data_IF_791213457913
#
_entry.id   IF_791213457913
#
_cell.length_a   1.000
_cell.length_b   1.000
_cell.length_c   1.000
_cell.angle_alpha   90.00
_cell.angle_beta   90.00
_cell.angle_gamma   90.00
#
_symmetry.space_group_name_H-M   'P 1'
#
loop_
_entity.id
_entity.type
_entity.pdbx_description
1 polymer ?
#
# COMPACT_ATOMS: atom_id res chain seq x y z
N UNK A 1 -0.71 9.48 6.06
CA UNK A 1 0.76 8.56 5.70
C UNK A 1 1.02 8.15 6.73
N UNK A 2 1.41 8.74 8.47
CA UNK A 2 1.39 8.09 9.69
C UNK A 2 0.37 7.75 10.68
N UNK A 3 -0.91 8.03 10.51
CA UNK A 3 -2.04 7.80 11.26
C UNK A 3 -2.16 9.43 11.92
N UNK A 4 -0.79 10.14 11.70
CA UNK A 4 -0.44 11.36 13.19
C UNK A 4 -1.89 12.27 12.79
N UNK A 5 -2.54 12.25 11.73
CA UNK A 5 -3.70 13.08 11.54
C UNK A 5 -4.93 12.53 12.48
N UNK A 6 -4.65 11.35 12.33
CA UNK A 6 -6.12 10.96 13.82
C UNK A 6 -5.93 12.07 15.02
N UNK A 7 -4.20 12.29 15.48
CA UNK A 7 -4.07 13.08 16.33
C UNK A 7 -4.74 14.70 16.95
N UNK A 8 -5.36 14.56 15.41
CA UNK A 8 -6.06 16.27 15.50
C UNK A 8 -7.90 16.32 15.61
N UNK A 9 -8.37 14.42 15.73
CA UNK A 9 -9.51 14.35 15.60
C UNK A 9 -10.63 14.57 17.43
N UNK A 10 -9.71 14.73 18.56
CA UNK A 10 -9.77 14.84 19.32
C UNK A 10 -9.93 16.74 19.98
N UNK A 11 -9.37 17.47 19.12
CA UNK A 11 -9.58 18.53 19.20
C UNK A 11 -11.01 18.89 18.41
N UNK A 12 -10.84 18.30 17.42
CA UNK A 12 -12.01 18.61 16.31
C UNK A 12 -13.52 18.15 16.97
N UNK A 13 -13.10 17.03 17.99
CA UNK A 13 -14.72 17.00 19.11
C UNK A 13 -14.86 17.74 19.95
N UNK A 14 -13.74 18.36 20.59
CA UNK A 14 -13.80 19.47 21.32
C UNK A 14 -14.56 20.37 21.10
N UNK A 15 -13.56 21.28 19.96
CA UNK A 15 -14.54 22.01 19.64
C UNK A 15 -15.91 22.31 18.61
N UNK A 16 -16.11 21.03 18.15
CA UNK A 16 -17.88 20.65 18.43
C UNK A 16 -18.48 21.01 19.27
N UNK A 17 -18.06 20.51 20.18
CA UNK A 17 -18.81 20.31 21.77
C UNK A 17 -18.55 21.96 22.14
N UNK A 18 -18.02 22.55 22.71
CA UNK A 18 -17.73 23.76 23.14
C UNK A 18 -18.16 24.99 22.44
N UNK A 19 -17.94 24.93 21.16
CA UNK A 19 -17.85 26.05 20.11
C UNK A 19 -19.19 25.41 19.00
N UNK A 20 -19.86 24.80 19.09
CA UNK A 20 -20.71 23.96 18.03
C UNK A 20 -20.38 24.21 16.71
N UNK A 21 -18.83 24.06 16.25
CA UNK A 21 -17.95 24.15 15.14
C UNK A 21 -16.65 23.55 15.28
N UNK A 22 -16.22 22.98 14.17
CA UNK A 22 -15.14 23.38 14.24
C UNK A 22 -14.56 23.88 12.59
N UNK A 23 -13.35 24.36 12.84
CA UNK A 23 -12.67 25.02 11.45
C UNK A 23 -11.19 24.34 11.60
N UNK A 24 -10.92 24.03 12.51
CA UNK A 24 -9.04 23.11 12.65
C UNK A 24 -9.32 22.06 11.86
N UNK A 25 -10.04 21.10 11.33
CA UNK A 25 -10.11 20.19 10.51
C UNK A 25 -9.91 20.43 9.04
N UNK A 26 -11.03 21.64 8.83
CA UNK A 26 -11.50 21.99 7.67
C UNK A 26 -9.88 22.09 6.64
N UNK A 27 -9.12 22.84 7.15
CA UNK A 27 -8.09 23.10 6.00
C UNK A 27 -7.78 21.70 5.24
N UNK A 28 -7.55 20.54 6.04
CA UNK A 28 -7.49 18.82 5.80
C UNK A 28 -8.54 18.84 4.32
N UNK A 29 -9.95 19.38 4.37
CA UNK A 29 -10.96 18.98 3.52
C UNK A 29 -10.64 18.45 1.95
N UNK A 30 -9.65 19.28 1.60
CA UNK A 30 -8.69 19.70 0.19
C UNK A 30 -8.64 18.55 -0.39
N UNK A 31 -7.54 17.72 0.89
CA UNK A 31 -6.77 16.82 0.16
C UNK A 31 -7.04 15.98 -0.29
N UNK A 32 -8.40 15.32 0.08
CA UNK A 32 -8.80 14.30 -1.27
C UNK A 32 -9.04 14.65 -2.37
N UNK A 33 -9.81 15.65 -2.81
CA UNK A 33 -10.13 16.32 -3.67
C UNK A 33 -8.51 16.72 -4.85
N UNK A 34 -7.80 17.22 -3.87
CA UNK A 34 -6.60 17.53 -4.34
C UNK A 34 -5.63 16.48 -5.33
N UNK A 35 -5.39 15.21 -3.91
CA UNK A 35 -4.99 14.15 -4.57
C UNK A 35 -5.76 13.30 -5.85
N UNK A 36 -7.25 12.87 -5.54
CA UNK A 36 -7.83 12.80 -6.79
C UNK A 36 -7.51 13.40 -7.91
N UNK A 37 -7.49 14.48 -8.15
CA UNK A 37 -6.67 15.53 -9.13
C UNK A 37 -5.59 15.00 -10.02
N UNK A 38 -4.67 14.92 -8.72
CA UNK A 38 -3.25 14.37 -9.12
C UNK A 38 -3.56 13.19 -9.61
N UNK A 39 -3.77 12.05 -9.13
CA UNK A 39 -4.56 10.87 -9.58
C UNK A 39 -5.07 10.90 -11.53
N UNK A 40 -5.87 11.31 -11.59
CA UNK A 40 -6.27 11.85 -12.70
C UNK A 40 -5.41 12.44 -13.85
N UNK A 41 -4.86 13.63 -13.65
CA UNK A 41 -3.80 14.11 -14.06
C UNK A 41 -2.33 13.05 -14.36
N UNK A 42 -2.16 12.21 -13.82
CA UNK A 42 -0.85 10.98 -13.38
C UNK A 42 -1.76 10.16 -14.63
N UNK A 43 -3.25 9.65 -14.67
CA UNK A 43 -3.72 8.96 -15.51
C UNK A 43 -4.06 9.25 -16.93
N UNK A 44 -4.22 10.43 -17.33
CA UNK A 44 -3.69 11.27 -18.71
C UNK A 44 -2.07 11.25 -19.59
N UNK A 45 -1.56 11.51 -18.59
CA UNK A 45 0.05 11.45 -18.75
C UNK A 45 0.70 9.86 -18.67
N UNK A 46 0.49 9.29 -18.28
CA UNK A 46 0.91 7.65 -18.02
C UNK A 46 -0.50 6.73 -19.01
N UNK A 47 -0.06 6.06 -20.14
CA UNK A 47 -0.73 5.23 -21.19
C UNK A 47 -0.92 3.58 -20.73
N UNK A 48 0.40 3.67 -19.83
CA UNK A 48 0.44 1.80 -19.28
C UNK A 48 -0.85 1.11 -18.81
N UNK A 49 -1.16 0.02 -19.27
CA UNK A 49 -2.07 -0.38 -19.15
C UNK A 49 -2.23 -0.93 -17.69
N UNK A 50 -1.36 -1.22 -17.12
CA UNK A 50 -1.21 -2.05 -15.71
C UNK A 50 -1.00 -1.34 -14.32
N UNK A 51 -0.32 -0.34 -14.77
CA UNK A 51 -0.42 1.14 -14.01
C UNK A 51 -1.55 1.64 -13.62
N UNK A 52 -2.74 1.58 -15.10
CA UNK A 52 -3.88 2.39 -15.14
C UNK A 52 -5.11 0.98 -14.16
N UNK A 53 -4.55 0.09 -14.33
CA UNK A 53 -5.79 -1.02 -13.01
C UNK A 53 -5.61 -0.56 -11.54
N UNK A 54 -4.08 -0.02 -11.35
CA UNK A 54 -4.25 0.44 -10.12
C UNK A 54 -4.90 1.56 -9.84
N UNK A 55 -4.33 2.20 -10.57
CA UNK A 55 -4.23 3.87 -10.35
C UNK A 55 -6.42 4.42 -10.70
N UNK A 56 -6.98 3.72 -11.53
CA UNK A 56 -8.07 4.30 -11.39
C UNK A 56 -9.08 3.92 -10.25
N UNK A 57 -8.87 2.49 -9.25
CA UNK A 57 -9.44 2.46 -8.51
C UNK A 57 -9.26 3.19 -7.12
N UNK A 58 -7.97 3.41 -7.51
CA UNK A 58 -7.13 4.36 -6.50
C UNK A 58 -7.57 5.64 -6.08
N UNK A 59 -7.95 6.30 -7.60
CA UNK A 59 -8.34 7.53 -7.79
C UNK A 59 -10.02 7.91 -7.51
N UNK A 60 -10.88 6.57 -7.73
CA UNK A 60 -12.56 6.80 -7.29
C UNK A 60 -12.62 6.44 -5.77
N UNK A 61 -11.18 5.72 -5.34
CA UNK A 61 -11.54 5.86 -3.49
C UNK A 61 -11.11 6.96 -2.69
N UNK A 62 -10.03 7.91 -3.54
CA UNK A 62 -9.73 9.13 -2.92
C UNK A 62 -10.56 9.82 -3.38
N UNK A 63 -10.94 9.76 -4.51
CA UNK A 63 -12.78 10.64 -4.52
C UNK A 63 -14.02 10.60 -3.69
N UNK A 64 -14.49 9.48 -2.63
CA UNK A 64 -15.03 9.23 -2.04
C UNK A 64 -14.44 9.17 -0.62
N UNK A 65 -13.11 9.73 -0.14
CA UNK A 65 -12.77 10.19 0.77
C UNK A 65 -11.62 9.25 1.62
N UNK A 66 -11.19 8.26 0.95
CA UNK A 66 -10.45 7.68 1.54
C UNK A 66 -9.25 6.91 0.56
N UNK A 67 -8.08 7.80 1.09
CA UNK A 67 -6.69 8.49 0.52
C UNK A 67 -5.41 7.23 0.20
N UNK A 68 -5.61 6.39 1.14
CA UNK A 68 -4.77 5.29 2.02
C UNK A 68 -4.70 4.29 0.38
N UNK A 69 -5.11 4.01 -0.34
CA UNK A 69 -4.98 3.17 -1.82
C UNK A 69 -4.22 4.67 -2.70
N UNK A 70 -4.66 5.33 -2.99
CA UNK A 70 -3.66 6.53 -3.38
C UNK A 70 -2.50 7.00 -3.41
N UNK A 71 -2.55 7.17 -1.99
CA UNK A 71 -1.07 7.45 -1.05
C UNK A 71 0.23 6.83 -1.25
N UNK A 72 -0.27 5.35 -0.91
CA UNK A 72 0.80 4.46 -0.82
C UNK A 72 0.89 3.63 -1.99
N UNK A 73 -0.46 3.15 -2.70
CA UNK A 73 -0.35 2.44 -3.78
C UNK A 73 0.36 3.62 -5.15
N UNK A 74 0.00 4.98 -5.48
CA UNK A 74 0.33 5.64 -6.30
C UNK A 74 1.59 6.70 -6.25
N UNK A 75 0.90 7.50 -5.28
CA UNK A 75 2.07 9.04 -4.73
C UNK A 75 3.07 8.36 -4.53
N UNK A 76 3.20 7.74 -2.77
CA UNK A 76 4.69 7.03 -2.50
C UNK A 76 5.84 7.29 -4.01
N UNK A 77 5.87 6.01 -4.48
CA UNK A 77 6.40 5.64 -5.41
C UNK A 77 7.08 6.92 -6.38
N UNK A 78 6.27 7.72 -6.89
CA UNK A 78 6.33 8.34 -8.03
C UNK A 78 6.83 10.30 -7.16
N UNK A 79 7.10 9.92 -6.07
CA UNK A 79 7.82 11.18 -5.00
C UNK A 79 7.44 12.90 -5.50
N UNK A 80 7.37 12.76 -6.53
CA UNK A 80 7.11 14.17 -7.33
C UNK A 80 5.41 14.53 -7.01
N UNK A 81 4.64 13.54 -7.77
CA UNK A 81 3.45 14.26 -7.25
C UNK A 81 2.68 14.09 -6.04
N UNK A 82 3.46 12.77 -5.01
CA UNK A 82 3.05 13.26 -3.56
C UNK A 82 3.39 14.68 -3.24
N UNK A 83 4.39 15.33 -3.41
CA UNK A 83 4.91 16.77 -3.06
C UNK A 83 4.13 17.67 -3.60
N UNK A 84 3.92 17.53 -4.93
CA UNK A 84 2.87 18.59 -5.74
C UNK A 84 1.51 18.66 -5.14
N UNK A 85 0.70 17.23 -4.13
CA UNK A 85 -0.60 16.81 -3.50
C UNK A 85 -0.29 17.69 -2.27
N UNK A 86 0.75 17.70 -1.80
CA UNK A 86 0.95 18.27 -0.25
C UNK A 86 1.17 20.19 -0.58
N UNK A 87 1.85 20.15 -1.44
CA UNK A 87 1.84 21.91 -1.35
C UNK A 87 0.24 22.39 -2.21
N UNK A 88 -0.04 21.74 -3.04
CA UNK A 88 -1.61 22.23 -3.30
C UNK A 88 -2.03 21.96 -2.26
N UNK A 89 -2.22 20.73 -1.59
CA UNK A 89 -3.11 21.40 -0.19
C UNK A 89 -2.98 22.56 0.67
N UNK A 90 -1.92 22.51 0.42
CA UNK A 90 -1.17 23.60 1.76
C UNK A 90 -2.00 24.92 1.38
N UNK A 91 -1.68 24.70 -0.20
CA UNK A 91 -2.59 26.48 -0.85
C UNK A 91 -3.65 26.43 -0.68
N UNK A 92 -5.02 24.85 -0.91
CA UNK A 92 -6.23 25.22 -0.58
C UNK A 92 -6.70 25.10 0.53
N UNK A 93 -5.80 24.92 1.36
CA UNK A 93 -5.95 24.59 3.04
C UNK A 93 -6.05 26.10 3.39
N UNK A 94 -4.78 26.69 3.21
CA UNK A 94 -4.92 28.44 3.46
C UNK A 94 -6.28 28.94 3.36
N UNK A 95 -7.04 28.80 1.61
CA UNK A 95 -7.88 29.82 1.42
C UNK A 95 -8.79 29.09 2.29
N UNK A 96 -9.45 27.65 2.95
CA UNK A 96 -9.97 27.17 3.73
C UNK A 96 -10.01 27.63 4.93
N UNK A 97 -8.83 28.22 5.55
CA UNK A 97 -8.31 28.71 6.73
C UNK A 97 -8.71 29.86 6.93
N UNK A 98 -8.34 30.88 5.80
CA UNK A 98 -8.57 32.40 5.28
C UNK A 98 -10.10 32.74 5.31
N UNK A 99 -10.87 31.91 4.77
CA UNK A 99 -12.43 32.04 4.55
C UNK A 99 -13.19 31.63 5.63
N UNK A 100 -12.13 31.01 6.73
CA UNK A 100 -12.60 30.28 7.99
C UNK A 100 -13.91 29.14 7.93
N UNK A 101 -13.82 28.33 7.11
CA UNK A 101 -14.54 27.42 6.73
C UNK A 101 -14.87 26.72 8.02
N UNK A 102 -16.23 26.35 8.28
CA UNK A 102 -16.57 25.87 9.30
C UNK A 102 -17.57 24.62 9.37
N UNK A 103 -17.60 23.45 10.17
CA UNK A 103 -18.65 22.55 10.37
C UNK A 103 -19.11 22.23 11.25
N UNK A 104 -20.39 21.91 10.96
CA UNK A 104 -21.39 21.89 12.66
C UNK A 104 -21.37 20.47 12.86
N UNK A 105 -21.89 19.64 12.07
CA UNK A 105 -22.09 18.09 12.32
C UNK A 105 -21.09 17.03 11.70
N UNK A 106 -20.61 16.11 12.68
CA UNK A 106 -20.00 15.03 11.79
C UNK A 106 -20.47 14.26 11.56
N UNK A 107 -19.90 13.74 10.44
CA UNK A 107 -20.84 13.06 9.50
C UNK A 107 -19.99 13.02 7.98
N UNK A 108 -20.53 11.87 6.95
CA UNK A 108 -19.82 12.17 5.56
C UNK A 108 -18.35 11.97 5.30
N UNK A 109 -17.97 11.84 4.52
CA UNK A 109 -16.36 12.04 3.41
C UNK A 109 -16.48 12.76 2.28
N UNK A 110 -15.09 13.46 2.13
CA UNK A 110 -15.49 14.11 0.96
C UNK A 110 -16.89 14.65 0.55
N UNK A 111 -17.42 14.57 -0.50
CA UNK A 111 -18.55 15.37 -1.20
C UNK A 111 -20.04 14.81 0.18
N UNK A 112 -19.58 13.96 0.34
CA UNK A 112 -21.08 13.76 1.83
C UNK A 112 -20.72 14.50 2.49
N UNK A 113 -19.72 15.22 2.92
CA UNK A 113 -19.31 16.33 4.36
C UNK A 113 -20.00 17.56 3.97
N UNK A 114 -20.63 17.68 3.37
CA UNK A 114 -21.01 19.07 2.71
C UNK A 114 -22.30 19.40 3.21
N UNK A 115 -23.27 18.66 3.48
CA UNK A 115 -24.64 19.00 4.69
C UNK A 115 -24.06 19.15 5.87
N UNK A 116 -23.33 18.48 6.64
CA UNK A 116 -22.40 19.02 8.02
C UNK A 116 -21.56 20.25 7.96
N UNK A 117 -21.67 21.25 7.14
CA UNK A 117 -20.88 22.44 6.54
C UNK A 117 -22.30 23.60 6.61
N UNK A 118 -23.60 23.01 6.67
CA UNK A 118 -24.64 23.86 6.83
C UNK A 118 -24.97 24.38 8.55
N UNK A 119 -24.90 25.52 8.51
CA UNK A 119 -25.38 26.42 9.82
C UNK A 119 -26.59 25.58 10.54
N UNK A 120 -26.57 25.01 11.48
CA UNK A 120 -27.71 24.51 12.03
C UNK A 120 -29.02 25.40 12.60
N UNK A 121 -28.17 27.03 12.76
CA UNK A 121 -29.12 28.26 13.94
C UNK A 121 -29.24 28.86 12.50
N UNK A 122 -28.36 29.59 11.25
CA UNK A 122 -28.75 30.26 10.65
C UNK A 122 -29.34 29.50 9.23
N UNK A 123 -28.97 28.22 9.42
CA UNK A 123 -29.30 27.92 7.81
C UNK A 123 -28.43 28.53 6.87
N UNK A 124 -27.39 29.23 7.41
CA UNK A 124 -26.82 29.68 5.99
C UNK A 124 -25.80 28.56 4.63
N UNK A 125 -25.86 28.96 3.78
CA UNK A 125 -24.88 27.74 2.91
C UNK A 125 -24.03 28.78 2.66
N UNK A 126 -23.18 29.61 3.51
CA UNK A 126 -22.20 30.20 2.98
C UNK A 126 -20.93 29.44 3.15
N UNK A 127 -21.28 27.82 3.91
CA UNK A 127 -19.42 27.51 4.21
C UNK A 127 -19.76 26.41 2.87
N UNK A 128 -21.23 26.30 2.69
CA UNK A 128 -21.27 24.84 1.31
C UNK A 128 -20.89 25.68 0.19
N UNK A 129 -20.79 26.73 -0.32
CA UNK A 129 -20.26 27.61 -1.25
C UNK A 129 -18.61 27.84 -1.34
N UNK A 130 -18.07 28.24 -0.19
CA UNK A 130 -16.63 28.20 0.00
C UNK A 130 -16.15 27.00 0.09
N UNK A 131 -16.35 25.74 0.67
CA UNK A 131 -16.57 24.34 0.07
C UNK A 131 -16.18 24.02 -1.41
N UNK A 132 -17.69 24.51 -2.33
CA UNK A 132 -17.79 23.76 -3.59
C UNK A 132 -16.43 24.59 -3.96
N UNK A 133 -16.00 26.50 -3.99
CA UNK A 133 -15.13 26.78 -4.37
C UNK A 133 -13.87 26.23 -3.99
N UNK A 134 -13.38 25.30 -3.11
CA UNK A 134 -12.29 25.10 -2.44
C UNK A 134 -12.09 23.72 -3.19
N UNK A 135 -13.32 22.99 -3.97
CA UNK A 135 -12.74 21.55 -4.14
C UNK A 135 -13.24 22.13 -5.31
N UNK A 136 -13.26 22.62 -6.25
CA UNK A 136 -13.14 23.81 -8.01
C UNK A 136 -11.90 23.92 -7.73
N UNK A 137 -11.10 24.73 -6.73
CA UNK A 137 -9.84 25.19 -6.77
C UNK A 137 -8.70 24.11 -6.76
N UNK A 138 -9.13 23.11 -5.79
CA UNK A 138 -8.41 21.95 -5.32
C UNK A 138 -7.96 21.12 -6.86
N UNK A 139 -9.03 20.61 -7.72
CA UNK A 139 -9.12 20.10 -8.54
C UNK A 139 -8.32 20.38 -10.09
N UNK A 140 -8.43 22.10 -9.99
CA UNK A 140 -7.98 22.47 -10.79
C UNK A 140 -6.06 23.20 -10.96
N UNK A 141 -6.02 23.16 -9.18
CA UNK A 141 -4.57 23.47 -8.73
C UNK A 141 -3.87 22.31 -8.89
N UNK A 142 -4.77 21.65 -8.27
CA UNK A 142 -3.49 19.61 -8.49
C UNK A 142 -3.57 19.01 -9.72
N UNK A 143 -4.85 19.01 -10.95
CA UNK A 143 -4.55 18.80 -12.32
C UNK A 143 -3.63 19.67 -12.96
N UNK A 144 -3.25 21.41 -13.17
CA UNK A 144 -2.53 22.01 -13.87
C UNK A 144 -1.21 21.83 -13.32
N UNK A 145 -0.79 21.83 -11.90
CA UNK A 145 0.28 21.39 -11.17
C UNK A 145 1.12 19.88 -11.52
N UNK A 146 0.34 19.28 -11.39
CA UNK A 146 0.71 18.01 -11.89
C UNK A 146 0.76 17.77 -13.28
N UNK A 147 -0.04 18.62 -14.18
CA UNK A 147 -0.29 18.84 -15.62
C UNK A 147 1.80 19.28 -16.17
N UNK A 148 1.93 20.49 -15.31
CA UNK A 148 3.30 21.29 -15.85
C UNK A 148 4.14 20.82 -15.21
N UNK A 149 4.75 20.44 -13.76
CA UNK A 149 5.31 20.08 -13.03
C UNK A 149 5.91 18.47 -13.06
N UNK A 150 5.21 17.93 -13.16
CA UNK A 150 5.27 16.70 -13.53
C UNK A 150 5.34 15.81 -15.00
N UNK A 151 6.86 15.67 -15.17
CA UNK A 151 6.97 14.77 -16.66
C UNK A 151 6.87 13.51 -16.45
N UNK A 152 6.65 12.48 -17.28
CA UNK A 152 6.59 11.09 -17.03
C UNK A 152 7.92 10.69 -17.70
N UNK A 153 8.76 10.99 -16.82
CA UNK A 153 10.32 9.84 -16.85
C UNK A 153 10.06 8.71 -16.82
N UNK A 154 9.42 8.12 -18.26
CA UNK A 154 9.26 6.75 -19.47
C UNK A 154 11.00 6.51 -19.62
N UNK A 155 12.62 7.17 -18.93
CA UNK A 155 13.37 6.63 -19.36
C UNK A 155 14.59 6.64 -17.94
N UNK A 156 14.37 7.40 -16.93
CA UNK A 156 15.20 7.43 -16.18
C UNK A 156 15.09 7.31 -14.78
N UNK A 157 13.85 6.55 -13.89
CA UNK A 157 13.75 6.29 -13.07
C UNK A 157 12.71 4.74 -12.36
N UNK A 158 13.92 3.71 -13.38
CA UNK A 158 13.86 2.16 -12.54
C UNK A 158 14.55 2.15 -11.81
N UNK A 159 14.35 2.10 -10.40
CA UNK A 159 14.51 1.13 -9.25
C UNK A 159 13.67 2.00 -8.15
N UNK A 160 12.72 1.99 -7.37
CA UNK A 160 12.38 0.37 -7.21
C UNK A 160 10.87 0.96 -6.95
N UNK A 161 10.08 -0.53 -7.62
CA UNK A 161 8.69 -0.66 -7.50
C UNK A 161 7.46 -1.16 -8.95
N UNK A 162 7.73 -2.05 -8.88
CA UNK A 162 6.92 -2.56 -10.28
C UNK A 162 7.14 -2.34 -11.94
N UNK A 163 8.34 -3.00 -12.50
CA UNK A 163 8.27 -3.35 -13.84
C UNK A 163 7.04 -4.41 -13.95
N UNK A 164 6.29 -3.34 -14.72
CA UNK A 164 4.79 -4.61 -15.70
C UNK A 164 5.63 -4.94 -16.86
N UNK A 165 5.20 -5.96 -16.55
CA UNK A 165 5.00 -7.12 -17.78
C UNK A 165 5.26 -6.51 -18.87
N UNK A 166 6.35 -6.22 -19.58
CA UNK A 166 6.44 -6.20 -21.25
C UNK A 166 5.99 -7.62 -21.51
N UNK A 167 5.58 -8.08 -22.36
CA UNK A 167 5.92 -9.22 -23.24
C UNK A 167 6.40 -9.10 -24.32
N UNK A 168 7.86 -9.11 -23.48
CA UNK A 168 8.65 -10.07 -24.26
C UNK A 168 7.84 -11.53 -24.22
N UNK A 169 8.35 -11.97 -25.24
CA UNK A 169 8.11 -13.35 -25.64
C UNK A 169 7.96 -14.71 -23.96
N UNK A 170 7.22 -15.05 -23.87
CA UNK A 170 7.02 -16.18 -22.72
C UNK A 170 8.43 -16.66 -22.37
N UNK A 171 9.05 -16.34 -21.45
CA UNK A 171 10.24 -16.74 -20.94
C UNK A 171 9.29 -16.74 -19.28
N UNK A 172 8.46 -18.30 -19.63
CA UNK A 172 8.66 -19.47 -18.47
C UNK A 172 9.64 -19.35 -17.81
N UNK A 173 9.45 -19.02 -16.80
CA UNK A 173 10.63 -19.08 -15.75
C UNK A 173 9.95 -19.94 -14.61
N UNK A 174 10.88 -21.12 -14.85
CA UNK A 174 10.48 -22.20 -14.33
C UNK A 174 10.91 -22.01 -12.49
N UNK A 175 10.08 -21.58 -11.92
CA UNK A 175 9.61 -21.78 -10.75
C UNK A 175 9.86 -23.10 -9.78
N UNK A 176 11.32 -23.92 -9.92
CA UNK A 176 10.89 -25.27 -9.21
C UNK A 176 10.32 -25.54 -7.40
N UNK A 177 10.25 -26.36 -7.08
CA UNK A 177 9.75 -26.79 -6.00
C UNK A 177 10.84 -26.24 -4.54
N UNK A 178 10.26 -25.29 -3.99
CA UNK A 178 11.61 -24.97 -2.44
C UNK A 178 11.26 -25.90 -1.41
N UNK A 179 10.43 -26.85 -1.56
CA UNK A 179 10.54 -27.52 -0.58
C UNK A 179 10.05 -29.01 -1.31
N UNK A 180 10.31 -30.51 -0.67
CA UNK A 180 10.03 -31.72 -0.57
C UNK A 180 8.43 -32.07 0.10
N UNK A 181 7.71 -31.97 -0.30
CA UNK A 181 6.37 -32.35 0.29
C UNK A 181 4.86 -32.56 -0.78
N UNK A 182 4.33 -32.41 0.07
CA UNK A 182 2.56 -31.79 -0.51
C UNK A 182 1.72 -30.73 -0.95
N UNK A 183 1.65 -30.71 -2.16
CA UNK A 183 1.57 -29.19 -2.97
C UNK A 183 -0.08 -29.16 -2.04
N UNK A 184 -0.66 -27.90 -1.72
CA UNK A 184 -2.15 -27.74 -1.20
C UNK A 184 -2.05 -26.32 -1.66
N UNK A 185 -3.34 -26.39 -2.54
CA UNK A 185 -3.65 -24.70 -2.75
C UNK A 185 -3.66 -23.81 -1.80
N UNK A 186 -3.19 -22.03 -1.68
CA UNK A 186 -3.50 -21.68 -0.26
C UNK A 186 -4.69 -21.16 0.10
N UNK A 187 -5.69 -21.50 -0.56
CA UNK A 187 -7.17 -21.16 0.29
C UNK A 187 -7.25 -22.21 1.35
N UNK A 188 -6.15 -23.62 1.48
CA UNK A 188 -6.33 -24.55 2.81
C UNK A 188 -5.34 -23.76 3.69
N UNK A 189 -4.74 -22.78 3.35
CA UNK A 189 -3.80 -22.15 4.79
C UNK A 189 -5.20 -21.60 5.77
N UNK A 190 -4.71 -21.87 6.72
CA UNK A 190 -5.46 -21.45 7.80
C UNK A 190 -4.68 -19.93 8.56
N UNK A 191 -4.42 -19.00 7.33
CA UNK A 191 -3.87 -17.91 7.94
C UNK A 191 -4.82 -16.95 6.76
N UNK A 192 -5.45 -16.00 7.22
CA UNK A 192 -6.44 -15.24 6.15
C UNK A 192 -5.42 -14.39 5.24
N UNK A 193 -4.47 -13.83 5.92
CA UNK A 193 -3.14 -12.83 4.92
C UNK A 193 -2.61 -13.92 3.89
N UNK A 194 -2.38 -15.04 3.90
CA UNK A 194 -1.59 -15.82 2.72
C UNK A 194 -2.85 -16.60 2.15
N UNK A 195 -4.03 -16.80 2.47
CA UNK A 195 -5.11 -17.91 1.68
C UNK A 195 -5.89 -16.83 0.92
N UNK A 196 -6.25 -15.52 1.53
CA UNK A 196 -6.75 -14.39 0.21
C UNK A 196 -5.62 -14.33 -0.61
N UNK A 197 -5.05 -14.14 -0.42
CA UNK A 197 -3.78 -14.06 -1.38
C UNK A 197 -3.03 -12.39 -1.48
N UNK A 198 -3.60 -11.46 -0.54
CA UNK A 198 -2.74 -10.34 -0.28
C UNK A 198 -1.47 -10.01 0.15
N UNK A 199 -0.73 -10.88 0.20
CA UNK A 199 0.70 -11.14 -0.09
C UNK A 199 1.03 -11.65 -1.48
N UNK A 200 0.71 -12.26 -2.19
CA UNK A 200 0.84 -12.28 -3.27
C UNK A 200 -0.33 -14.09 -3.93
N UNK A 201 0.46 -14.07 -4.93
CA UNK A 201 -0.32 -15.30 -5.46
C UNK A 201 0.60 -16.49 -5.73
N UNK A 202 0.71 -17.61 -5.04
CA UNK A 202 0.89 -18.88 -4.75
C UNK A 202 0.89 -20.05 -4.62
N UNK A 203 1.36 -20.95 -3.72
CA UNK A 203 0.47 -22.36 -2.70
C UNK A 203 1.16 -22.80 -1.59
N UNK A 204 0.68 -23.45 -0.86
CA UNK A 204 1.21 -24.06 0.23
C UNK A 204 2.10 -25.17 0.31
N UNK A 205 2.99 -25.77 0.73
CA UNK A 205 3.48 -26.78 0.90
C UNK A 205 3.56 -27.70 2.40
N UNK A 206 3.10 -28.81 2.20
CA UNK A 206 2.92 -29.40 3.31
C UNK A 206 4.37 -30.62 3.41
N UNK A 207 5.32 -29.98 4.30
CA UNK A 207 6.90 -30.69 3.79
C UNK A 207 7.03 -32.03 4.54
N UNK A 208 7.92 -32.72 3.92
CA UNK A 208 8.49 -34.51 4.27
C UNK A 208 9.64 -34.24 5.13
N UNK A 209 10.63 -33.15 4.13
CA UNK A 209 11.70 -32.93 5.01
C UNK A 209 12.21 -31.21 5.10
N UNK A 210 12.50 -31.32 6.22
CA UNK A 210 13.10 -29.87 7.08
C UNK A 210 14.19 -29.01 5.92
N UNK A 211 14.69 -29.17 4.85
CA UNK A 211 15.00 -28.37 4.29
C UNK A 211 14.44 -27.52 2.99
N UNK A 212 15.26 -26.18 3.36
CA UNK A 212 14.58 -25.34 2.23
C UNK A 212 15.70 -24.74 1.00
N UNK A 213 15.19 -25.19 -0.28
CA UNK A 213 16.23 -25.54 -1.23
C UNK A 213 16.16 -23.76 -2.09
N UNK A 214 16.79 -23.07 -2.95
CA UNK A 214 16.09 -22.44 -3.96
C UNK A 214 15.45 -22.75 -4.82
N UNK A 215 14.42 -21.84 -5.42
CA UNK A 215 13.19 -22.65 -6.55
C UNK A 215 13.50 -21.78 -7.70
N UNK A 216 15.30 -20.64 -7.52
CA UNK A 216 15.05 -20.09 -8.66
C UNK A 216 16.40 -20.02 -8.77
N UNK A 217 17.47 -19.12 -10.00
CA UNK A 217 18.62 -18.67 -9.54
C UNK A 217 18.17 -17.34 -9.28
N UNK A 218 19.18 -16.23 -8.41
CA UNK A 218 19.04 -15.03 -8.13
C UNK A 218 19.79 -14.54 -6.53
N UNK A 219 19.01 -13.73 -6.05
CA UNK A 219 19.71 -13.02 -4.83
C UNK A 219 18.27 -13.39 -3.67
N UNK A 220 19.11 -13.38 -2.34
CA UNK A 220 18.34 -13.34 -1.17
C UNK A 220 18.20 -11.37 -0.80
N UNK A 221 16.98 -11.57 -1.28
CA UNK A 221 16.32 -10.02 -1.00
C UNK A 221 16.05 -9.34 0.69
N UNK A 222 15.40 -10.75 1.26
CA UNK A 222 14.86 -10.48 2.87
C UNK A 222 15.58 -12.38 3.55
N UNK A 223 15.89 -11.99 4.53
CA UNK A 223 16.41 -13.24 5.93
C UNK A 223 15.89 -12.99 6.73
N UNK A 224 14.58 -13.21 7.25
CA UNK A 224 13.76 -12.74 8.45
C UNK A 224 14.80 -13.24 9.94
N UNK A 225 14.82 -12.40 10.84
CA UNK A 225 15.68 -12.45 12.04
C UNK A 225 15.44 -14.10 12.60
N UNK A 226 14.48 -14.32 13.18
CA UNK A 226 13.64 -15.66 13.43
C UNK A 226 14.23 -17.04 12.21
N UNK A 227 14.76 -16.44 11.26
CA UNK A 227 14.63 -17.64 10.29
C UNK A 227 13.93 -18.16 9.56
N UNK A 228 12.15 -18.15 9.93
CA UNK A 228 10.96 -18.90 9.36
C UNK A 228 10.93 -18.18 7.84
N UNK A 229 11.46 -17.16 7.70
CA UNK A 229 10.84 -16.73 6.20
C UNK A 229 12.16 -16.12 5.04
N UNK A 230 12.08 -16.35 3.82
CA UNK A 230 13.20 -16.00 3.26
C UNK A 230 12.57 -15.12 2.24
N UNK A 231 12.98 -14.14 1.55
CA UNK A 231 12.65 -13.55 0.25
C UNK A 231 13.71 -13.36 -0.99
N UNK A 232 13.42 -14.21 -1.88
CA UNK A 232 14.22 -14.32 -2.95
C UNK A 232 13.86 -13.44 -4.43
N UNK A 233 15.01 -12.67 -4.75
CA UNK A 233 14.33 -11.91 -6.43
C UNK A 233 15.38 -12.99 -6.86
N UNK A 234 14.61 -13.36 -8.06
CA UNK A 234 15.30 -14.24 -9.12
C UNK A 234 16.06 -13.29 -10.33
N UNK A 235 16.84 -14.08 -10.80
CA UNK A 235 17.70 -12.73 -11.79
C UNK A 235 16.62 -12.71 -12.96
N UNK A 236 15.56 -13.08 -13.23
CA UNK A 236 14.39 -12.26 -14.23
C UNK A 236 13.49 -11.45 -13.50
N UNK A 237 13.66 -11.32 -11.93
CA UNK A 237 12.88 -10.17 -11.69
C UNK A 237 11.86 -10.27 -10.51
N UNK A 238 11.27 -12.21 -10.69
CA UNK A 238 10.42 -12.61 -9.77
C UNK A 238 10.84 -12.76 -8.29
N UNK A 239 9.94 -11.96 -7.69
CA UNK A 239 9.98 -12.00 -6.48
C UNK A 239 9.23 -13.62 -5.45
N UNK A 240 9.96 -14.09 -4.58
CA UNK A 240 9.28 -15.07 -4.34
C UNK A 240 9.87 -15.13 -2.79
N UNK A 241 8.72 -15.43 -1.73
CA UNK A 241 8.61 -15.30 -0.75
C UNK A 241 8.18 -16.43 0.04
N UNK A 242 9.22 -17.61 0.85
CA UNK A 242 9.18 -19.10 1.31
C UNK A 242 9.16 -18.27 2.76
N UNK A 243 7.80 -18.73 3.70
CA UNK A 243 7.69 -18.76 5.11
C UNK A 243 7.34 -20.19 5.66
N UNK A 244 8.21 -20.64 6.07
CA UNK A 244 8.04 -22.08 6.94
C UNK A 244 7.61 -22.21 8.19
N UNK A 245 6.07 -22.81 8.19
CA UNK A 245 5.35 -22.95 8.67
C UNK A 245 4.41 -22.09 9.14
N UNK A 246 3.27 -21.56 10.14
CA UNK A 246 2.50 -20.63 10.57
C UNK A 246 3.01 -20.04 11.40
N UNK A 247 2.85 -18.98 11.80
CA UNK A 247 2.64 -18.08 13.23
C UNK A 247 4.56 -18.64 14.20
N UNK A 248 5.66 -19.57 13.24
CA UNK A 248 6.55 -19.84 13.62
C UNK A 248 7.49 -18.87 14.12
N UNK A 249 7.18 -17.50 13.40
CA UNK A 249 8.14 -16.15 14.19
C UNK A 249 7.91 -16.55 15.62
N UNK A 250 7.30 -16.83 16.76
CA UNK A 250 6.92 -16.59 18.14
C UNK A 250 7.98 -17.92 18.38
N UNK A 251 8.82 -18.78 17.53
CA UNK A 251 10.07 -19.52 17.73
C UNK A 251 10.86 -18.83 18.05
N UNK A 252 10.85 -17.85 17.44
CA UNK A 252 12.67 -16.85 18.04
C UNK A 252 13.24 -17.04 17.53
N UNK A 253 13.72 -18.32 16.20
CA UNK A 253 15.00 -18.54 15.60
C UNK A 253 15.63 -20.09 16.21
N UNK A 254 14.36 -20.72 17.25
CA UNK A 254 14.45 -22.06 17.60
C UNK A 254 13.85 -22.80 16.53
N UNK A 255 14.85 -24.48 16.50
CA UNK A 255 14.55 -24.93 15.16
C UNK A 255 14.75 -24.46 13.87
N UNK A 256 15.18 -23.34 13.51
CA UNK A 256 15.83 -22.87 12.38
C UNK A 256 17.09 -22.70 12.54
N UNK A 257 18.16 -23.26 11.46
CA UNK A 257 19.49 -23.23 10.60
C UNK A 257 19.54 -22.66 9.07
N UNK A 258 19.68 -21.22 9.33
CA UNK A 258 19.90 -20.16 8.10
C UNK A 258 21.49 -20.93 7.14
N UNK A 259 21.39 -21.03 6.26
CA UNK A 259 22.42 -21.27 5.46
C UNK A 259 23.09 -20.34 4.94
N UNK A 260 22.04 -19.17 4.35
CA UNK A 260 22.54 -18.30 3.61
C UNK A 260 22.31 -16.99 4.40
N UNK A 261 22.95 -15.58 3.95
CA UNK A 261 22.32 -14.33 4.31
C UNK A 261 22.04 -13.59 3.32
N UNK A 262 21.36 -12.40 3.64
CA UNK A 262 20.71 -11.33 2.57
C UNK A 262 21.77 -10.99 1.84
N UNK A 263 21.58 -10.57 0.41
CA UNK A 263 22.28 -10.56 -0.23
C UNK A 263 23.37 -11.27 -1.43
N UNK A 264 23.45 -12.98 -0.28
CA UNK A 264 24.16 -13.81 -1.07
C UNK A 264 23.04 -14.18 -2.68
N UNK A 265 24.03 -14.80 -3.61
CA UNK A 265 23.44 -15.25 -4.74
C UNK A 265 23.29 -16.49 -4.48
N UNK A 266 22.62 -16.78 -4.82
CA UNK A 266 21.79 -18.74 -5.00
C UNK A 266 21.30 -19.08 -6.13
N UNK A 267 21.41 -20.44 -6.91
CA UNK A 267 20.79 -20.72 -7.66
C UNK A 267 20.33 -22.22 -7.25
N UNK A 268 19.32 -22.56 -8.75
CA UNK A 268 18.56 -23.60 -8.11
C UNK A 268 19.40 -24.58 -7.28
N UNK A 269 18.02 -25.12 -6.47
CA UNK A 269 18.30 -26.47 -5.59
C UNK A 269 19.31 -25.92 -4.67
N UNK A 270 19.75 -24.88 -4.13
CA UNK A 270 20.61 -24.22 -3.20
C UNK A 270 20.60 -24.32 -2.22
N UNK A 271 21.01 -25.25 -0.86
CA UNK A 271 20.41 -25.24 0.59
C UNK A 271 20.14 -23.84 0.69
N UNK A 272 19.28 -23.27 1.04
CA UNK A 272 19.23 -21.82 2.16
C UNK A 272 18.52 -21.76 3.93
N UNK A 273 17.79 -22.67 4.37
CA UNK A 273 17.32 -22.92 5.46
C UNK A 273 17.42 -24.66 5.75
N UNK A 274 17.74 -25.08 7.03
CA UNK A 274 17.37 -26.86 7.50
C UNK A 274 16.28 -25.90 8.80
N UNK A 275 15.26 -26.82 8.79
CA UNK A 275 14.94 -26.61 9.91
C UNK A 275 14.04 -28.05 10.32
N UNK A 276 13.80 -28.04 12.06
CA UNK A 276 13.39 -29.30 12.50
C UNK A 276 11.88 -29.45 12.77
N UNK A 277 11.51 -30.39 11.64
CA UNK A 277 10.17 -30.45 11.65
C UNK A 277 9.41 -30.81 12.68
N UNK A 278 10.28 -31.95 13.20
CA UNK A 278 9.58 -32.72 14.66
C UNK A 278 9.32 -31.39 15.80
N UNK A 279 10.72 -30.79 15.78
CA UNK A 279 10.55 -29.46 17.04
C UNK A 279 9.52 -28.89 17.06
N UNK A 280 9.17 -28.60 15.49
CA UNK A 280 8.13 -27.28 15.31
C UNK A 280 6.78 -27.65 15.49
N UNK A 281 6.70 -28.95 15.01
CA UNK A 281 5.24 -29.60 15.49
C UNK A 281 4.85 -30.23 17.22
N UNK A 282 6.06 -30.61 17.78
CA UNK A 282 6.07 -30.23 18.94
C UNK A 282 6.26 -29.04 19.86
N UNK A 283 6.54 -28.36 19.51
CA UNK A 283 5.73 -26.71 20.24
C UNK A 283 4.48 -26.34 19.85
N UNK A 284 3.70 -27.50 18.92
CA UNK A 284 1.55 -27.14 18.34
C UNK A 284 1.70 -26.30 17.34
N UNK A 285 2.99 -25.84 16.06
CA UNK A 285 3.25 -25.02 15.59
C UNK A 285 2.82 -25.90 14.15
N UNK A 286 2.12 -25.46 13.19
CA UNK A 286 1.98 -26.04 11.37
C UNK A 286 3.12 -25.77 11.07
N UNK A 287 3.66 -26.97 10.38
CA UNK A 287 5.08 -26.99 9.22
C UNK A 287 4.38 -26.15 7.57
N UNK A 288 2.72 -26.29 7.37
CA UNK A 288 2.69 -25.77 6.01
C UNK A 288 3.04 -24.70 5.89
N UNK A 289 3.69 -25.15 4.60
CA UNK A 289 4.84 -23.46 4.15
C UNK A 289 4.16 -22.94 3.12
N UNK A 290 3.76 -21.55 3.14
CA UNK A 290 3.16 -20.71 2.06
C UNK A 290 4.76 -20.63 1.02
N UNK A 291 4.33 -20.46 0.09
CA UNK A 291 5.29 -20.06 -1.03
C UNK A 291 4.85 -19.44 -2.29
#
# INVERSE_FOLDING_TARGET
MFGLHWGIIPIYFNNIVTNGFDNVMMPYYCTTFVTSAVLIAILLKNKDKSFRKVNIPATISSLLGTTEPAVYGVLIPKKKPLLISCIVSAIVGGFYGLFNLRKFAMGGMSFFELPGMIDPKTHSMNNVYIALIGIILSFILGFIATMLFWKDDTSKNQVVSNQDVTTKDTLQELIESPLEGKVLPLSEVKDEVFSKGYIGKGFAIEPTKGEVTSPVNGTITTFFPTGHAIGITSDSGVEILIHVGMDTVNLEGKYFTPLVKKGDKVTIGQKLLNFDLEGIKGEGYSVITPA
#
